data_IF_666583357045
#
_entry.id   IF_666583357045
#
_cell.length_a   1.000
_cell.length_b   1.000
_cell.length_c   1.000
_cell.angle_alpha   90.00
_cell.angle_beta   90.00
_cell.angle_gamma   90.00
#
_symmetry.space_group_name_H-M   'P 1'
#
loop_
_entity.id
_entity.type
_entity.pdbx_description
1 polymer ?
#
# COMPACT_ATOMS: atom_id res chain seq x y z
N UNK A 1 28.37 3.31 -23.87
CA UNK A 1 27.75 4.07 -24.90
C UNK A 1 28.24 5.00 -25.42
N UNK A 2 28.40 5.34 -27.10
CA UNK A 2 28.76 6.99 -27.34
C UNK A 2 30.51 6.50 -27.81
N UNK A 3 31.04 5.56 -27.49
CA UNK A 3 32.56 5.23 -27.62
C UNK A 3 32.85 5.86 -28.82
N UNK A 4 32.79 6.22 -29.68
CA UNK A 4 32.98 7.04 -31.10
C UNK A 4 33.19 8.28 -30.70
N UNK A 5 32.44 9.15 -29.82
CA UNK A 5 33.02 10.26 -29.39
C UNK A 5 33.95 11.07 -28.54
N UNK A 6 34.75 9.31 -28.28
CA UNK A 6 35.46 9.47 -27.64
C UNK A 6 36.90 9.12 -28.21
N UNK A 7 36.73 8.91 -29.75
CA UNK A 7 37.65 7.73 -30.09
C UNK A 7 38.02 6.39 -29.86
N UNK A 8 37.16 5.68 -29.01
CA UNK A 8 37.10 4.64 -28.07
C UNK A 8 38.44 4.46 -27.02
N UNK A 9 38.09 5.57 -26.41
CA UNK A 9 39.73 5.72 -25.58
C UNK A 9 39.54 4.48 -24.37
N UNK A 10 40.28 3.70 -24.03
CA UNK A 10 40.33 2.85 -23.09
C UNK A 10 40.09 3.31 -21.51
N UNK A 11 41.16 4.58 -21.78
CA UNK A 11 41.13 5.31 -20.17
C UNK A 11 39.99 5.70 -19.89
N UNK A 12 38.95 6.62 -20.85
CA UNK A 12 37.43 6.75 -20.60
C UNK A 12 36.32 5.85 -19.92
N UNK A 13 36.58 4.56 -21.15
CA UNK A 13 36.11 3.57 -20.18
C UNK A 13 36.49 2.84 -18.81
N UNK A 14 37.56 2.72 -18.48
CA UNK A 14 38.03 2.34 -17.30
C UNK A 14 37.51 3.29 -16.11
N UNK A 15 38.02 4.59 -16.32
CA UNK A 15 37.73 5.84 -15.56
C UNK A 15 36.23 5.46 -14.94
N UNK A 16 34.97 5.21 -16.32
CA UNK A 16 33.76 5.72 -16.05
C UNK A 16 33.04 4.17 -15.35
N UNK A 17 33.82 2.96 -15.51
CA UNK A 17 33.64 1.73 -15.04
C UNK A 17 33.83 1.83 -13.54
N UNK A 18 34.94 2.45 -13.51
CA UNK A 18 35.27 2.62 -12.06
C UNK A 18 34.42 3.28 -11.24
N UNK A 19 34.54 4.48 -11.36
CA UNK A 19 33.31 5.33 -10.84
C UNK A 19 32.29 4.79 -10.56
N UNK A 20 31.80 3.73 -11.91
CA UNK A 20 30.21 3.40 -12.04
C UNK A 20 30.32 1.99 -10.92
N UNK A 21 31.20 1.35 -10.66
CA UNK A 21 31.95 -0.03 -9.70
C UNK A 21 31.47 0.73 -8.30
N UNK A 22 32.31 2.08 -7.92
CA UNK A 22 32.43 2.44 -6.81
C UNK A 22 30.98 2.37 -6.39
N UNK A 23 30.38 3.52 -7.18
CA UNK A 23 28.82 3.70 -6.89
C UNK A 23 28.15 2.54 -6.32
N UNK A 24 27.70 1.60 -7.26
CA UNK A 24 26.98 0.13 -7.11
C UNK A 24 27.35 -0.31 -6.41
N UNK A 25 28.69 -0.53 -5.29
CA UNK A 25 29.17 -1.03 -4.39
C UNK A 25 28.51 -0.72 -3.19
N UNK A 26 27.82 0.91 -3.17
CA UNK A 26 27.78 1.53 -2.04
C UNK A 26 26.13 1.41 -1.99
N UNK A 27 25.52 1.00 -3.49
CA UNK A 27 23.71 0.63 -3.06
C UNK A 27 23.46 -1.17 -2.99
N UNK A 28 24.93 -1.95 -2.77
CA UNK A 28 24.74 -3.12 -2.74
C UNK A 28 24.28 -4.11 -4.21
N UNK A 29 24.90 -3.41 -5.26
CA UNK A 29 25.16 -3.71 -6.79
C UNK A 29 26.39 -4.30 -7.16
N UNK A 30 26.50 -5.76 -6.78
CA UNK A 30 27.83 -6.72 -6.44
C UNK A 30 28.09 -7.31 -8.22
N UNK A 31 27.39 -7.64 -9.04
CA UNK A 31 27.27 -8.59 -10.52
C UNK A 31 27.20 -7.09 -11.47
N UNK A 32 28.19 -6.45 -11.66
CA UNK A 32 28.01 -5.55 -13.13
C UNK A 32 28.91 -6.12 -14.14
N UNK A 33 28.08 -6.23 -15.50
CA UNK A 33 28.75 -6.69 -16.50
C UNK A 33 29.20 -5.43 -17.33
N UNK A 34 30.39 -4.82 -17.39
CA UNK A 34 30.35 -3.55 -18.20
C UNK A 34 30.61 -3.48 -19.37
N UNK A 35 29.80 -2.88 -20.73
CA UNK A 35 30.01 -2.94 -22.04
C UNK A 35 30.07 -1.41 -22.80
N UNK A 36 31.42 -1.76 -23.38
CA UNK A 36 31.87 -1.02 -23.95
C UNK A 36 31.33 -0.66 -25.61
N UNK A 37 30.35 0.00 -25.67
CA UNK A 37 29.38 0.03 -26.91
C UNK A 37 29.03 1.44 -28.15
N UNK A 38 28.82 1.01 -29.20
CA UNK A 38 28.73 2.53 -29.70
C UNK A 38 27.18 1.62 -30.24
N UNK A 39 26.05 2.37 -29.61
CA UNK A 39 24.65 1.94 -30.51
C UNK A 39 24.54 2.54 -31.55
N UNK A 40 25.46 3.90 -32.51
CA UNK A 40 25.15 4.64 -33.80
C UNK A 40 25.80 3.66 -34.48
N UNK A 41 27.34 2.83 -34.52
CA UNK A 41 28.04 2.61 -35.27
C UNK A 41 28.23 0.97 -34.92
N UNK A 42 27.32 0.33 -34.40
CA UNK A 42 27.18 -0.94 -34.13
C UNK A 42 28.02 -2.09 -32.96
N UNK A 43 29.08 -1.01 -33.01
CA UNK A 43 30.46 -1.77 -31.78
C UNK A 43 29.75 -2.28 -30.46
N UNK A 44 30.03 -3.80 -30.47
CA UNK A 44 29.69 -4.65 -29.44
C UNK A 44 28.64 -4.58 -29.44
N UNK A 45 27.72 -4.24 -30.06
CA UNK A 45 25.91 -4.23 -29.98
C UNK A 45 25.47 -5.77 -30.07
N UNK A 46 25.76 -6.30 -31.40
CA UNK A 46 25.67 -7.34 -32.17
C UNK A 46 26.85 -8.29 -31.95
N UNK A 47 28.16 -7.60 -32.72
CA UNK A 47 28.86 -8.25 -32.58
C UNK A 47 30.26 -7.55 -32.39
N UNK A 48 31.54 -8.70 -31.52
CA UNK A 48 32.51 -7.68 -31.33
C UNK A 48 33.15 -6.63 -32.16
N UNK A 49 33.67 -5.74 -31.87
CA UNK A 49 34.66 -4.74 -32.65
C UNK A 49 35.91 -4.70 -32.24
N UNK A 50 37.09 -5.74 -32.89
CA UNK A 50 38.41 -5.93 -32.86
C UNK A 50 38.89 -5.09 -33.05
N UNK A 51 38.44 -4.18 -34.65
CA UNK A 51 39.39 -3.17 -35.15
C UNK A 51 39.32 -1.49 -33.54
N UNK A 52 38.08 -1.09 -33.48
CA UNK A 52 37.55 0.12 -32.34
C UNK A 52 38.17 -0.56 -31.37
N UNK A 53 37.68 -1.76 -30.55
CA UNK A 53 38.01 -1.95 -29.37
C UNK A 53 39.23 -3.35 -29.06
N UNK A 54 40.08 -2.67 -29.44
CA UNK A 54 41.13 -4.45 -29.47
C UNK A 54 41.37 -4.11 -27.87
N UNK A 55 41.24 -3.89 -27.10
CA UNK A 55 41.39 -4.14 -25.82
C UNK A 55 39.81 -4.53 -25.06
N UNK A 56 38.88 -4.48 -25.58
CA UNK A 56 38.05 -5.39 -25.10
C UNK A 56 38.23 -6.85 -25.43
N UNK A 57 37.75 -7.73 -24.03
CA UNK A 57 37.71 -8.98 -24.33
C UNK A 57 36.22 -9.72 -24.13
N UNK A 58 35.33 -8.56 -23.36
CA UNK A 58 33.86 -9.48 -22.66
C UNK A 58 32.70 -9.78 -23.63
N UNK A 59 31.75 -9.65 -23.43
CA UNK A 59 31.05 -10.20 -24.06
C UNK A 59 30.35 -9.07 -25.21
N UNK A 60 29.53 -9.25 -26.03
CA UNK A 60 28.40 -8.28 -26.87
C UNK A 60 27.38 -7.84 -26.24
N UNK A 61 26.64 -6.96 -26.02
CA UNK A 61 25.39 -6.67 -25.67
C UNK A 61 24.62 -7.27 -25.75
N UNK A 62 24.45 -8.07 -27.18
CA UNK A 62 23.40 -9.21 -27.47
C UNK A 62 23.73 -10.89 -26.88
N UNK A 63 25.07 -10.82 -26.90
CA UNK A 63 25.39 -12.27 -26.47
C UNK A 63 25.41 -12.12 -24.85
N UNK A 64 25.54 -11.13 -24.32
CA UNK A 64 25.68 -11.28 -22.56
C UNK A 64 23.64 -10.57 -22.46
N UNK A 65 22.93 -10.87 -23.14
CA UNK A 65 21.95 -10.97 -22.92
C UNK A 65 20.93 -12.01 -22.91
N UNK A 66 21.64 -12.75 -23.96
CA UNK A 66 21.28 -14.28 -24.86
C UNK A 66 21.98 -15.41 -23.16
N UNK A 67 22.91 -14.81 -22.75
CA UNK A 67 23.82 -15.73 -21.87
C UNK A 67 23.41 -15.65 -19.92
N UNK A 68 22.61 -14.41 -19.99
CA UNK A 68 22.44 -14.01 -18.06
C UNK A 68 21.82 -14.81 -17.89
N UNK A 69 22.19 -15.50 -16.66
CA UNK A 69 21.06 -16.18 -15.86
C UNK A 69 20.42 -15.22 -15.22
N UNK A 70 18.88 -15.43 -15.63
CA UNK A 70 17.93 -14.90 -14.70
C UNK A 70 17.72 -15.97 -13.15
N UNK A 71 18.89 -15.72 -12.40
CA UNK A 71 18.06 -16.99 -11.07
C UNK A 71 16.76 -15.67 -10.47
N UNK A 72 16.11 -16.80 -10.92
CA UNK A 72 14.55 -16.92 -10.12
C UNK A 72 14.56 -18.04 -9.05
N UNK A 73 15.32 -17.24 -7.74
CA UNK A 73 15.64 -18.22 -6.30
C UNK A 73 13.48 -18.37 -6.00
N UNK A 74 12.92 -17.81 -6.94
CA UNK A 74 12.00 -17.81 -5.95
C UNK A 74 11.16 -18.98 -6.07
N UNK A 75 11.71 -20.03 -6.33
CA UNK A 75 11.52 -21.82 -6.10
C UNK A 75 12.27 -22.23 -4.83
N UNK A 76 13.31 -21.68 -4.25
CA UNK A 76 14.18 -22.18 -3.59
C UNK A 76 13.57 -21.43 -2.01
N UNK A 77 12.59 -20.10 -2.00
CA UNK A 77 11.77 -19.68 -0.95
C UNK A 77 11.14 -20.27 -0.78
N UNK A 78 10.15 -19.93 0.75
CA UNK A 78 8.79 -20.35 1.75
C UNK A 78 7.64 -20.46 0.42
N UNK A 79 6.18 -21.07 0.72
CA UNK A 79 5.63 -21.37 -0.36
C UNK A 79 5.07 -19.80 -0.37
N UNK A 80 4.46 -19.90 -1.32
CA UNK A 80 3.84 -18.51 -1.24
C UNK A 80 2.42 -17.97 -2.48
N UNK A 81 1.36 -18.26 -2.33
CA UNK A 81 0.30 -17.89 -3.25
C UNK A 81 -0.75 -17.12 -2.78
N UNK A 82 -0.88 -16.38 -3.32
CA UNK A 82 -2.09 -14.99 -3.20
C UNK A 82 -3.67 -15.14 -3.84
N UNK A 83 -4.15 -15.48 -3.34
CA UNK A 83 -5.32 -15.86 -3.66
C UNK A 83 -5.99 -14.52 -4.71
N UNK A 84 -6.20 -14.92 -6.13
CA UNK A 84 -6.59 -14.10 -7.20
C UNK A 84 -8.06 -14.50 -7.26
N UNK A 85 -8.39 -15.35 -7.27
CA UNK A 85 -9.84 -16.01 -7.64
C UNK A 85 -10.31 -16.94 -6.39
N UNK A 86 -11.40 -16.97 -5.93
CA UNK A 86 -11.93 -18.25 -5.69
C UNK A 86 -13.02 -18.83 -6.58
N UNK A 87 -12.81 -19.82 -7.03
CA UNK A 87 -13.55 -20.55 -8.09
C UNK A 87 -14.28 -21.73 -7.70
N UNK A 88 -15.66 -21.37 -8.08
CA UNK A 88 -16.72 -22.43 -7.54
C UNK A 88 -17.67 -22.64 -8.89
N UNK A 89 -17.41 -23.35 -9.49
CA UNK A 89 -18.28 -23.46 -11.08
C UNK A 89 -19.99 -24.44 -10.49
N UNK A 90 -19.50 -25.19 -9.73
CA UNK A 90 -20.59 -25.68 -9.04
C UNK A 90 -20.42 -26.12 -7.21
N UNK A 91 -21.56 -26.79 -6.89
CA UNK A 91 -21.37 -27.33 -5.04
C UNK A 91 -20.21 -27.70 -4.82
N UNK A 92 -19.72 -28.52 -5.43
CA UNK A 92 -18.98 -29.45 -5.11
C UNK A 92 -17.56 -29.47 -5.75
N UNK A 93 -17.09 -27.92 -6.38
CA UNK A 93 -16.22 -27.83 -6.58
C UNK A 93 -15.68 -26.49 -5.93
N UNK A 94 -14.43 -26.17 -4.90
CA UNK A 94 -14.16 -25.32 -4.40
C UNK A 94 -13.03 -24.85 -4.73
N UNK A 95 -11.93 -24.22 -5.76
CA UNK A 95 -10.94 -23.83 -5.95
C UNK A 95 -10.28 -22.48 -5.51
N UNK A 96 -8.94 -22.32 -5.07
CA UNK A 96 -8.49 -20.85 -5.16
C UNK A 96 -7.26 -20.62 -6.16
N UNK A 97 -7.50 -20.12 -7.16
CA UNK A 97 -6.46 -19.83 -8.08
C UNK A 97 -5.58 -18.33 -8.15
N UNK A 98 -4.21 -18.52 -8.07
CA UNK A 98 -3.07 -17.68 -8.30
C UNK A 98 -2.01 -18.15 -8.32
N UNK A 99 -1.46 -16.82 -9.28
CA UNK A 99 -0.14 -17.42 -9.25
C UNK A 99 1.14 -17.54 -7.97
N UNK A 100 2.08 -18.60 -7.78
CA UNK A 100 2.77 -18.86 -7.05
C UNK A 100 4.03 -18.27 -6.96
N UNK A 101 4.25 -16.95 -6.52
CA UNK A 101 4.86 -16.39 -5.97
C UNK A 101 5.98 -16.56 -5.15
N UNK A 102 6.30 -17.68 -4.87
CA UNK A 102 7.37 -18.35 -3.84
C UNK A 102 7.76 -20.01 -3.78
N UNK A 103 8.04 -20.63 -3.77
CA UNK A 103 8.41 -21.90 -3.21
C UNK A 103 8.25 -22.71 -4.11
N UNK A 104 7.53 -24.33 -3.38
CA UNK A 104 6.51 -25.45 -4.47
C UNK A 104 5.64 -25.58 -3.72
N UNK A 105 4.45 -26.08 -4.02
CA UNK A 105 3.56 -27.36 -3.73
C UNK A 105 3.26 -28.27 -3.88
N UNK A 106 2.94 -29.56 -3.03
CA UNK A 106 2.52 -30.52 -3.77
C UNK A 106 1.15 -31.13 -3.02
N UNK A 107 0.23 -31.62 -3.76
CA UNK A 107 -1.09 -32.73 -2.83
C UNK A 107 -0.45 -33.31 -1.35
N UNK A 108 -1.00 -33.01 -0.65
CA UNK A 108 -0.64 -33.78 1.04
C UNK A 108 -0.34 -32.33 1.93
N UNK A 109 0.73 -31.56 1.11
CA UNK A 109 1.22 -30.05 2.42
C UNK A 109 0.19 -29.76 2.65
N UNK A 110 0.68 -29.14 4.25
CA UNK A 110 -0.18 -28.34 4.67
C UNK A 110 0.57 -27.05 4.32
N UNK A 111 -0.77 -26.13 4.62
CA UNK A 111 -0.47 -25.37 4.13
C UNK A 111 -1.36 -24.35 5.61
N UNK A 112 -1.16 -22.68 5.72
CA UNK A 112 -1.49 -21.54 6.29
C UNK A 112 -2.11 -20.49 5.72
N UNK A 113 -3.56 -20.56 5.91
CA UNK A 113 -4.39 -19.02 5.10
C UNK A 113 -4.19 -18.10 5.96
N UNK A 114 -3.40 -16.91 5.88
CA UNK A 114 -3.39 -15.17 5.85
C UNK A 114 -4.17 -14.40 5.48
N UNK A 115 -5.06 -13.23 6.12
CA UNK A 115 -4.76 -13.69 7.59
C UNK A 115 -5.36 -13.77 8.61
N UNK A 116 -6.35 -14.38 8.13
CA UNK A 116 -7.48 -15.45 8.90
C UNK A 116 -6.49 -16.62 10.06
N UNK A 117 -5.36 -17.16 9.58
CA UNK A 117 -4.66 -17.97 10.36
C UNK A 117 -5.11 -19.53 10.40
N UNK A 118 -6.25 -19.70 9.97
CA UNK A 118 -6.50 -20.86 9.75
C UNK A 118 -5.68 -21.80 8.90
N UNK A 119 -5.51 -23.44 8.92
CA UNK A 119 -4.40 -24.20 8.17
C UNK A 119 -5.56 -25.65 7.61
N UNK A 120 -5.23 -26.30 6.57
CA UNK A 120 -5.48 -27.03 5.72
C UNK A 120 -4.68 -27.89 5.33
N UNK A 121 -4.85 -29.07 4.17
CA UNK A 121 -4.08 -29.55 3.62
C UNK A 121 -4.49 -29.28 1.92
N UNK A 122 -3.37 -29.23 0.84
CA UNK A 122 -3.80 -29.06 -0.33
C UNK A 122 -4.49 -30.82 -0.53
N UNK A 123 -5.37 -30.71 -1.39
CA UNK A 123 -6.06 -31.93 -1.57
C UNK A 123 -5.63 -32.12 -3.24
N UNK A 124 -5.67 -31.07 -3.88
CA UNK A 124 -5.23 -31.27 -5.49
C UNK A 124 -5.05 -30.07 -6.25
N UNK A 125 -4.06 -29.57 -7.14
CA UNK A 125 -3.73 -28.30 -7.58
C UNK A 125 -3.65 -28.93 -9.01
N UNK A 126 -4.96 -28.44 -9.52
CA UNK A 126 -5.28 -28.13 -10.64
C UNK A 126 -5.02 -27.05 -11.88
N UNK A 127 -4.44 -27.40 -13.10
CA UNK A 127 -4.61 -26.47 -14.02
C UNK A 127 -5.42 -27.03 -15.51
N UNK A 128 -5.26 -26.48 -16.82
CA UNK A 128 -5.79 -26.83 -18.04
C UNK A 128 -5.37 -27.73 -18.20
N UNK A 129 -3.84 -28.36 -18.15
CA UNK A 129 -3.63 -29.72 -18.82
C UNK A 129 -4.08 -30.79 -17.92
N UNK A 130 -4.83 -30.81 -16.33
CA UNK A 130 -5.27 -31.60 -15.24
C UNK A 130 -4.81 -31.17 -14.14
N UNK A 131 -4.41 -32.18 -13.19
CA UNK A 131 -3.82 -31.91 -12.22
C UNK A 131 -2.20 -32.44 -12.44
N UNK A 132 -1.88 -31.69 -11.38
CA UNK A 132 -0.14 -31.60 -10.92
C UNK A 132 -0.01 -31.98 -9.34
N UNK A 133 1.32 -33.37 -9.82
CA UNK A 133 1.54 -33.44 -8.38
C UNK A 133 2.99 -32.64 -7.65
N UNK A 134 3.30 -31.43 -8.61
CA UNK A 134 4.12 -30.84 -7.91
C UNK A 134 3.66 -29.19 -8.89
N UNK A 135 3.79 -28.04 -7.97
CA UNK A 135 3.86 -26.52 -8.16
C UNK A 135 4.76 -26.24 -8.17
N UNK A 136 5.66 -25.04 -8.93
CA UNK A 136 6.53 -24.32 -8.36
C UNK A 136 6.20 -22.82 -9.23
N UNK A 137 7.04 -22.06 -7.88
CA UNK A 137 6.71 -20.86 -8.65
C UNK A 137 7.09 -20.27 -10.02
N UNK A 138 6.95 -19.18 -9.78
CA UNK A 138 6.24 -18.38 -11.55
C UNK A 138 4.65 -19.33 -12.17
N UNK A 139 4.90 -20.71 -11.90
CA UNK A 139 3.00 -20.97 -12.34
C UNK A 139 1.25 -20.52 -11.61
N UNK A 140 0.59 -20.52 -12.61
CA UNK A 140 -0.42 -20.08 -12.27
C UNK A 140 -1.58 -21.36 -12.32
N UNK A 141 -2.22 -21.88 -10.85
CA UNK A 141 -2.54 -22.63 -10.63
C UNK A 141 -3.89 -22.25 -9.75
N UNK A 142 -4.95 -23.68 -9.39
CA UNK A 142 -6.05 -23.31 -9.09
C UNK A 142 -5.75 -24.71 -7.79
N UNK A 143 -5.38 -24.48 -6.77
CA UNK A 143 -5.38 -25.21 -5.04
C UNK A 143 -7.04 -25.62 -4.87
N UNK A 144 -7.34 -26.96 -4.51
CA UNK A 144 -8.43 -27.62 -3.79
C UNK A 144 -7.73 -27.90 -2.34
N UNK A 145 -8.55 -27.65 -1.69
CA UNK A 145 -7.93 -27.81 0.31
C UNK A 145 -9.17 -28.81 0.48
N UNK A 146 -8.63 -29.63 1.54
CA UNK A 146 -9.23 -31.12 2.42
C UNK A 146 -10.52 -30.39 3.14
N UNK A 147 -10.34 -29.12 3.68
CA UNK A 147 -10.97 -28.73 4.98
C UNK A 147 -11.67 -27.12 4.02
N UNK A 148 -13.06 -27.19 4.29
CA UNK A 148 -13.90 -26.28 3.70
C UNK A 148 -13.78 -24.64 4.66
N UNK A 149 -12.25 -24.07 4.27
CA UNK A 149 -12.08 -22.73 4.84
C UNK A 149 -12.90 -21.92 4.46
N UNK A 150 -13.20 -20.59 4.51
CA UNK A 150 -13.65 -19.76 4.21
C UNK A 150 -12.03 -18.87 3.65
N UNK A 151 -12.23 -18.82 2.54
CA UNK A 151 -10.95 -18.01 1.93
C UNK A 151 -11.52 -16.82 1.01
N UNK A 152 -10.60 -15.78 0.72
CA UNK A 152 -11.27 -14.48 0.12
C UNK A 152 -10.06 -14.01 -1.43
N UNK A 153 -10.37 -13.33 -2.44
CA UNK A 153 -9.68 -12.60 -2.57
C UNK A 153 -8.29 -12.04 -1.94
N UNK A 154 -7.19 -12.11 -1.97
CA UNK A 154 -6.64 -11.39 -1.30
C UNK A 154 -5.71 -11.73 -0.09
N UNK A 155 -6.34 -12.70 0.43
CA UNK A 155 -5.71 -13.94 1.53
C UNK A 155 -4.45 -14.74 0.21
N UNK A 156 -3.58 -15.02 1.51
CA UNK A 156 -2.31 -16.06 1.02
C UNK A 156 -2.17 -17.30 1.60
N UNK A 157 -2.36 -18.47 0.78
CA UNK A 157 -1.96 -19.31 1.28
C UNK A 157 -0.02 -19.66 0.82
N UNK A 158 0.38 -19.55 2.28
CA UNK A 158 1.51 -20.12 2.97
C UNK A 158 2.14 -21.52 3.45
N UNK A 159 3.43 -21.92 3.26
CA UNK A 159 3.61 -23.07 3.94
C UNK A 159 3.37 -22.38 5.54
N UNK A 160 3.73 -23.51 6.57
CA UNK A 160 3.23 -23.49 8.06
C UNK A 160 4.50 -22.69 8.99
N UNK A 161 5.53 -23.63 8.24
CA UNK A 161 7.00 -23.35 9.08
C UNK A 161 7.61 -21.86 9.40
N UNK A 162 7.15 -21.36 7.39
CA UNK A 162 7.84 -19.76 7.52
C UNK A 162 6.45 -18.78 7.03
N UNK A 163 5.46 -18.71 7.83
CA UNK A 163 4.13 -17.71 7.51
C UNK A 163 4.80 -16.39 7.13
N UNK A 164 4.27 -16.15 5.99
CA UNK A 164 4.44 -14.18 5.91
C UNK A 164 3.93 -13.38 7.13
N UNK A 165 4.27 -12.17 7.03
CA UNK A 165 4.25 -11.49 8.21
C UNK A 165 2.58 -10.73 8.20
N UNK A 166 1.83 -10.41 9.15
CA UNK A 166 0.38 -9.77 8.96
C UNK A 166 0.50 -9.13 9.45
N UNK A 167 0.20 -7.51 8.79
CA UNK A 167 0.49 -5.93 9.65
C UNK A 167 -0.39 -5.00 9.14
N UNK A 168 -0.46 -3.85 9.66
CA UNK A 168 -1.64 -2.99 9.77
C UNK A 168 -0.96 -1.57 9.46
N UNK A 169 0.48 -1.72 9.28
CA UNK A 169 1.39 -0.74 9.76
C UNK A 169 2.74 -0.50 9.38
N UNK A 170 3.08 -0.30 8.37
CA UNK A 170 4.54 -0.52 8.04
C UNK A 170 5.78 0.80 7.87
N UNK A 171 7.15 0.26 7.82
CA UNK A 171 7.61 1.17 7.17
C UNK A 171 8.41 0.93 5.77
N UNK A 172 7.63 1.82 4.53
CA UNK A 172 8.11 1.53 3.37
C UNK A 172 8.79 2.80 2.69
N UNK A 173 9.82 2.65 1.51
CA UNK A 173 10.33 3.46 0.79
C UNK A 173 9.23 3.62 -0.32
N UNK A 174 8.88 4.46 -0.93
CA UNK A 174 7.40 5.42 -1.61
C UNK A 174 8.59 6.41 -2.65
N UNK A 175 8.04 5.97 -3.91
CA UNK A 175 8.47 6.31 -5.22
C UNK A 175 7.43 7.15 -5.57
N UNK A 176 7.86 8.54 -5.82
CA UNK A 176 6.07 9.74 -6.00
C UNK A 176 6.37 9.87 -7.65
N UNK A 177 5.59 9.27 -8.13
CA UNK A 177 4.96 9.64 -9.37
C UNK A 177 4.27 10.91 -10.03
N UNK A 178 3.58 10.97 -9.53
CA UNK A 178 2.63 12.37 -9.79
C UNK A 178 3.01 13.72 -9.16
N UNK A 179 2.70 14.68 -10.32
CA UNK A 179 2.72 15.77 -10.69
C UNK A 179 1.75 16.81 -8.86
N UNK A 180 1.11 15.92 -8.76
CA UNK A 180 0.57 16.34 -7.36
C UNK A 180 1.28 16.22 -6.25
N UNK A 181 1.54 16.86 -5.24
CA UNK A 181 2.69 16.33 -4.24
C UNK A 181 1.85 15.81 -3.49
N UNK A 182 2.50 14.56 -2.62
CA UNK A 182 1.89 13.35 -1.71
C UNK A 182 1.65 14.44 -0.16
N UNK A 183 0.37 14.32 -0.19
CA UNK A 183 -0.40 15.07 1.11
C UNK A 183 -0.26 13.61 2.44
N UNK A 184 0.48 13.98 3.06
CA UNK A 184 0.40 13.26 4.17
C UNK A 184 -1.01 13.03 5.21
N UNK A 185 -1.24 12.32 5.81
CA UNK A 185 -2.42 12.10 5.85
C UNK A 185 -3.53 11.67 4.87
N UNK A 186 -3.59 11.91 3.79
CA UNK A 186 -4.44 11.86 3.07
C UNK A 186 -4.19 10.42 2.73
N UNK A 187 -6.00 10.24 2.34
CA UNK A 187 -6.09 8.41 2.29
C UNK A 187 -5.85 8.16 0.74
N UNK A 188 -5.12 7.20 0.41
CA UNK A 188 -5.47 5.85 -0.83
C UNK A 188 -5.55 5.22 -1.12
N UNK A 189 -5.44 4.07 -2.22
CA UNK A 189 -5.90 2.86 -1.90
C UNK A 189 -4.40 2.57 -2.17
N UNK A 190 -4.53 1.65 -1.43
CA UNK A 190 -2.73 0.24 -1.57
C UNK A 190 -3.31 -0.42 -2.42
N UNK A 191 -2.70 -1.00 -3.65
CA UNK A 191 -2.85 -2.58 -4.28
C UNK A 191 -1.62 -3.06 -4.23
N UNK A 192 -1.65 -4.21 -3.05
CA UNK A 192 -0.80 -5.16 -3.28
C UNK A 192 -1.38 -6.75 -4.03
N UNK A 193 -0.48 -7.24 -4.73
CA UNK A 193 -0.67 -8.08 -5.18
C UNK A 193 -2.05 -8.14 -5.39
N UNK A 194 -2.91 -9.03 -5.25
CA UNK A 194 -4.30 -9.06 -5.58
C UNK A 194 -5.39 -8.63 -4.62
N UNK A 195 -4.80 -8.04 -3.76
CA UNK A 195 -5.27 -7.28 -2.28
C UNK A 195 -5.30 -5.65 -2.61
N UNK A 196 -6.50 -4.93 -2.17
CA UNK A 196 -6.72 -3.45 -2.15
C UNK A 196 -7.20 -3.25 -1.30
N UNK A 197 -6.80 -2.10 -0.41
CA UNK A 197 -6.92 -1.51 0.96
C UNK A 197 -7.09 -0.21 0.85
N UNK A 198 -7.53 0.76 1.75
CA UNK A 198 -7.30 1.70 2.02
C UNK A 198 -5.99 2.29 2.60
N UNK A 199 -5.08 3.31 2.22
CA UNK A 199 -3.73 3.54 3.05
C UNK A 199 -3.67 4.88 3.32
N UNK A 200 -2.96 5.03 4.37
CA UNK A 200 -2.21 6.65 4.86
C UNK A 200 -1.54 6.47 4.81
N UNK A 201 -0.15 7.65 4.45
CA UNK A 201 0.97 7.75 4.34
C UNK A 201 1.00 9.07 5.07
N UNK A 202 2.11 8.60 6.19
CA UNK A 202 2.78 9.70 7.68
C UNK A 202 3.65 10.34 6.58
N UNK A 203 4.31 11.80 6.77
CA UNK A 203 5.08 12.36 6.32
C UNK A 203 6.64 11.54 6.63
N UNK A 204 6.87 11.58 5.14
CA UNK A 204 8.27 11.04 5.40
C UNK A 204 9.34 11.41 6.60
N UNK A 205 9.86 10.30 6.81
CA UNK A 205 10.94 10.23 7.80
C UNK A 205 12.38 10.89 7.22
N UNK A 206 12.70 11.08 5.92
CA UNK A 206 13.46 11.59 5.11
C UNK A 206 12.88 11.12 3.88
N UNK A 207 13.66 11.78 2.53
CA UNK A 207 13.41 11.54 1.38
C UNK A 207 15.17 11.28 0.83
N UNK A 208 15.30 10.41 0.26
CA UNK A 208 16.80 9.95 -0.39
C UNK A 208 16.91 11.11 -1.82
N UNK A 209 18.19 11.56 -1.78
CA UNK A 209 18.85 12.08 -2.89
C UNK A 209 18.77 11.26 -3.82
N UNK A 210 18.62 10.78 -5.13
CA UNK A 210 18.84 10.06 -5.62
C UNK A 210 20.49 9.98 -6.27
N UNK A 211 20.74 10.79 -6.33
CA UNK A 211 22.48 11.43 -7.32
C UNK A 211 23.21 11.23 -6.15
N UNK A 212 22.96 11.46 -4.90
CA UNK A 212 23.95 11.38 -3.76
C UNK A 212 23.78 9.99 -2.55
N UNK A 213 22.35 9.57 -2.91
CA UNK A 213 22.15 8.64 -0.98
C UNK A 213 22.33 9.31 -0.05
N UNK A 214 22.03 10.97 0.00
CA UNK A 214 21.80 11.35 1.32
C UNK A 214 20.34 11.07 1.78
N UNK A 215 20.25 11.68 2.77
CA UNK A 215 19.25 11.30 3.48
C UNK A 215 18.65 12.92 3.89
N UNK A 216 18.07 13.50 3.39
CA UNK A 216 17.19 14.97 3.13
C UNK A 216 16.01 14.60 4.50
N UNK A 217 16.04 15.77 5.05
CA UNK A 217 14.33 16.10 5.98
C UNK A 217 13.57 16.65 4.65
N UNK A 218 12.50 15.92 4.89
CA UNK A 218 11.34 15.91 3.84
C UNK A 218 9.91 16.73 4.62
N UNK A 219 9.09 17.03 4.09
CA UNK A 219 7.58 17.23 4.82
C UNK A 219 6.47 16.24 3.90
N UNK A 220 7.02 15.96 2.86
CA UNK A 220 5.92 15.95 1.39
C UNK A 220 7.12 15.26 0.44
N UNK A 221 6.54 14.26 -0.40
CA UNK A 221 7.39 14.32 -1.68
C UNK A 221 6.39 14.61 -2.78
N UNK A 222 7.48 15.24 -4.04
CA UNK A 222 7.27 15.50 -5.06
C UNK A 222 7.37 14.81 -6.29
N UNK A 223 7.01 15.08 -7.44
CA UNK A 223 7.47 13.82 -8.64
C UNK A 223 9.05 13.98 -8.56
N UNK A 224 8.93 12.37 -8.88
CA UNK A 224 10.42 11.59 -8.98
C UNK A 224 10.98 11.60 -7.90
N UNK A 225 10.38 11.54 -6.35
CA UNK A 225 11.15 12.05 -5.38
C UNK A 225 11.01 10.36 -4.77
N UNK A 226 11.67 10.02 -3.61
CA UNK A 226 11.74 8.78 -2.95
C UNK A 226 11.96 9.10 -1.69
N UNK A 227 11.32 8.04 -0.54
CA UNK A 227 11.32 9.08 0.77
C UNK A 227 10.35 7.58 1.86
N UNK A 228 11.19 7.45 2.85
CA UNK A 228 10.70 6.23 3.07
C UNK A 228 9.61 6.99 4.32
N UNK A 229 8.80 6.39 4.02
CA UNK A 229 7.11 6.68 4.93
C UNK A 229 6.62 5.52 6.15
N UNK A 230 6.11 6.01 6.63
CA UNK A 230 5.08 4.96 7.55
C UNK A 230 3.94 5.15 7.24
N UNK A 231 3.26 4.08 6.47
CA UNK A 231 2.19 3.61 6.02
C UNK A 231 1.40 2.54 6.82
N UNK A 232 0.05 3.21 7.06
CA UNK A 232 -1.03 2.56 7.61
C UNK A 232 -2.18 1.90 6.42
N UNK A 233 -2.37 0.99 6.54
CA UNK A 233 -3.62 0.71 5.72
C UNK A 233 -5.00 0.29 7.31
N UNK A 234 -6.23 0.08 6.63
CA UNK A 234 -7.46 0.00 7.33
C UNK A 234 -7.67 -1.59 7.85
N UNK A 235 -7.04 -2.05 7.13
CA UNK A 235 -7.19 -3.72 7.68
C UNK A 235 -5.60 -4.25 7.62
N UNK A 236 -5.25 -5.23 8.67
CA UNK A 236 -4.22 -6.43 8.24
C UNK A 236 -4.03 -6.83 7.42
N UNK A 237 -2.68 -6.84 6.72
CA UNK A 237 -2.38 -7.84 5.29
C UNK A 237 -1.80 -8.62 5.28
N UNK A 238 -1.24 -9.95 5.10
CA UNK A 238 0.25 -10.58 4.80
C UNK A 238 1.00 -9.78 3.59
N UNK A 239 2.27 -9.61 4.07
CA UNK A 239 3.26 -9.55 3.23
C UNK A 239 4.57 -10.34 3.87
N UNK A 240 5.48 -10.08 2.32
CA UNK A 240 6.54 -9.78 2.67
C UNK A 240 7.89 -8.96 2.60
N UNK A 241 8.61 -8.59 3.26
CA UNK A 241 9.73 -7.70 2.55
C UNK A 241 9.88 -7.35 1.40
N UNK A 242 10.04 -6.40 0.52
CA UNK A 242 10.06 -6.51 -0.89
C UNK A 242 11.65 -7.04 -0.94
N UNK A 243 12.76 -7.08 -0.52
CA UNK A 243 13.93 -7.52 -0.64
C UNK A 243 13.88 -9.22 0.00
N UNK A 244 12.78 -9.81 0.32
CA UNK A 244 12.63 -11.37 0.86
C UNK A 244 11.61 -11.43 -0.60
N UNK A 245 10.76 -11.21 -0.74
CA UNK A 245 9.85 -11.18 -1.77
C UNK A 245 9.42 -10.01 -2.56
N UNK A 246 9.13 -9.75 -3.37
CA UNK A 246 8.87 -8.62 -4.88
C UNK A 246 7.57 -8.58 -4.81
N UNK A 247 6.83 -9.65 -4.85
CA UNK A 247 5.34 -10.18 -5.47
C UNK A 247 4.84 -9.94 -4.77
N UNK A 248 5.21 -10.18 -3.12
CA UNK A 248 4.82 -9.80 -1.68
C UNK A 248 4.70 -8.49 -0.49
N UNK A 249 5.80 -7.49 -1.39
CA UNK A 249 6.60 -6.40 -0.71
C UNK A 249 6.56 -5.08 -1.51
N UNK A 250 6.01 -5.35 -2.81
CA UNK A 250 5.62 -4.48 -3.45
C UNK A 250 4.02 -4.09 -3.83
N UNK A 251 3.91 -2.72 -3.88
CA UNK A 251 2.68 -1.89 -3.67
C UNK A 251 2.83 -1.10 -4.90
N UNK A 252 2.01 -0.70 -5.27
CA UNK A 252 0.85 0.93 -5.97
C UNK A 252 0.23 1.79 -5.09
N UNK A 253 0.23 2.60 -5.13
CA UNK A 253 -0.42 3.66 -4.70
C UNK A 253 -1.55 4.17 -5.36
N UNK A 254 -2.71 4.45 -5.65
CA UNK A 254 -4.15 4.85 -6.24
C UNK A 254 -4.90 5.76 -5.46
N UNK A 255 -4.72 7.13 -6.22
CA UNK A 255 -5.59 7.95 -6.01
C UNK A 255 -6.92 7.56 -6.14
N UNK A 256 -7.82 8.35 -4.47
CA UNK A 256 -9.37 7.61 -4.62
C UNK A 256 -10.02 8.08 -5.49
N UNK A 257 -10.05 9.48 -6.01
CA UNK A 257 -10.92 10.18 -6.93
C UNK A 257 -10.60 10.30 -8.15
N UNK A 258 -9.56 10.27 -9.00
CA UNK A 258 -9.35 10.19 -9.96
C UNK A 258 -8.67 8.47 -10.72
N UNK A 259 -8.54 7.52 -10.28
CA UNK A 259 -7.93 6.56 -9.86
C UNK A 259 -6.72 6.46 -10.82
N UNK A 260 -6.21 7.15 -10.87
CA UNK A 260 -4.39 7.43 -10.90
C UNK A 260 -3.42 6.46 -10.14
N UNK A 261 -2.77 5.80 -10.59
CA UNK A 261 -1.21 5.52 -10.44
C UNK A 261 -0.65 6.78 -9.32
N UNK A 262 -0.43 6.97 -8.60
CA UNK A 262 0.04 8.15 -7.90
C UNK A 262 1.56 7.64 -7.03
N UNK A 263 1.95 6.86 -6.80
CA UNK A 263 3.23 6.04 -6.48
C UNK A 263 3.35 4.73 -6.47
N UNK A 264 4.68 4.32 -6.39
CA UNK A 264 5.07 3.11 -6.16
C UNK A 264 5.63 2.71 -4.96
N UNK A 265 5.20 1.66 -3.95
CA UNK A 265 6.58 1.63 -2.22
C UNK A 265 6.68 0.15 -2.67
N UNK A 266 7.77 -0.13 -1.28
CA UNK A 266 8.62 -1.11 -1.63
C UNK A 266 8.04 -1.51 0.58
N UNK A 267 7.62 -2.39 0.73
CA UNK A 267 7.40 -2.93 2.14
C UNK A 267 9.14 -3.23 2.31
N UNK A 268 8.95 -2.49 3.79
CA UNK A 268 10.50 -3.04 4.52
C UNK A 268 10.27 -3.38 5.68
N UNK A 269 9.38 -3.32 6.43
CA UNK A 269 9.29 -4.00 8.08
C UNK A 269 7.49 -3.98 8.26
N UNK A 270 7.00 -4.79 9.32
CA UNK A 270 5.60 -4.28 10.26
C UNK A 270 6.18 -3.45 11.02
N UNK A 271 5.65 -2.36 11.43
CA UNK A 271 5.69 -1.40 12.96
C UNK A 271 5.34 -1.79 14.00
N UNK A 272 6.47 -2.23 14.94
CA UNK A 272 6.00 -2.65 16.27
C UNK A 272 5.09 -2.71 17.27
N UNK A 273 4.29 -1.39 17.17
CA UNK A 273 3.38 -0.47 18.10
C UNK A 273 2.34 -1.63 17.48
N UNK A 274 1.56 -2.58 16.78
CA UNK A 274 0.76 -2.58 16.66
C UNK A 274 0.20 -4.36 17.79
N UNK A 275 1.53 -4.66 18.07
CA UNK A 275 1.34 -5.52 18.88
C UNK A 275 0.58 -5.61 20.53
N UNK A 276 0.42 -4.41 20.68
CA UNK A 276 0.43 -3.72 21.95
C UNK A 276 -1.28 -3.43 22.24
N UNK A 277 -2.00 -3.26 21.17
CA UNK A 277 -3.57 -2.40 21.11
C UNK A 277 -4.79 -3.52 20.16
N UNK A 278 -4.79 -4.75 21.25
CA UNK A 278 -5.73 -5.40 20.86
C UNK A 278 -7.73 -4.89 21.08
N UNK A 279 -8.14 -4.75 20.25
CA UNK A 279 -9.07 -4.09 20.54
C UNK A 279 -9.94 -4.62 21.42
N UNK A 280 -10.09 -3.90 22.28
CA UNK A 280 -11.02 -4.56 23.75
C UNK A 280 -12.42 -4.94 23.59
N UNK A 281 -12.63 -6.40 23.17
CA UNK A 281 -13.89 -6.86 23.48
C UNK A 281 -15.01 -6.00 24.56
N UNK A 282 -15.59 -4.97 23.97
CA UNK A 282 -16.38 -4.36 25.15
C UNK A 282 -18.09 -5.09 24.91
N UNK A 283 -18.44 -5.53 26.42
CA UNK A 283 -19.26 -6.19 26.44
C UNK A 283 -20.49 -5.62 26.14
N UNK A 284 -20.66 -3.65 26.27
CA UNK A 284 -21.61 -2.99 26.10
C UNK A 284 -20.41 -2.50 24.11
N UNK A 285 -21.80 -2.78 23.67
CA UNK A 285 -21.52 -1.97 22.45
C UNK A 285 -22.59 -0.83 21.79
N UNK A 286 -21.89 -0.37 20.58
CA UNK A 286 -22.77 0.21 19.82
C UNK A 286 -24.49 0.55 20.04
N UNK A 287 -24.58 -0.89 19.72
CA UNK A 287 -26.11 -0.95 19.96
C UNK A 287 -26.76 -0.69 21.60
N UNK A 288 -26.22 -1.27 22.44
CA UNK A 288 -26.54 -1.18 24.00
C UNK A 288 -26.59 0.44 24.00
N UNK A 289 -25.31 1.37 23.38
CA UNK A 289 -25.80 2.33 23.74
C UNK A 289 -26.57 3.38 22.85
N UNK A 290 -26.96 3.36 21.88
CA UNK A 290 -28.13 3.63 20.89
C UNK A 290 -29.77 3.19 21.44
N UNK A 291 -30.12 2.19 22.06
CA UNK A 291 -30.96 1.56 22.60
C UNK A 291 -31.37 2.25 23.99
N UNK A 292 -30.38 2.53 24.79
CA UNK A 292 -30.28 3.24 26.18
C UNK A 292 -30.69 4.55 26.09
N UNK A 293 -29.94 5.23 24.48
CA UNK A 293 -30.60 6.50 24.84
C UNK A 293 -31.74 6.77 23.61
N UNK A 294 -32.45 5.72 23.12
CA UNK A 294 -33.96 5.70 22.67
C UNK A 294 -33.21 6.54 21.20
N UNK A 295 -32.46 6.23 20.89
CA UNK A 295 -31.92 7.54 18.99
C UNK A 295 -30.91 6.70 18.37
N UNK A 296 -30.88 6.62 17.01
CA UNK A 296 -30.20 6.43 16.10
C UNK A 296 -28.72 7.15 16.23
N UNK A 297 -27.59 6.86 16.50
CA UNK A 297 -26.44 7.82 16.39
C UNK A 297 -26.10 7.80 14.75
N UNK A 298 -25.74 8.92 14.79
CA UNK A 298 -25.12 9.89 13.54
C UNK A 298 -24.16 10.86 13.34
N UNK A 299 -23.83 10.94 12.40
CA UNK A 299 -23.10 12.03 11.89
C UNK A 299 -23.43 13.09 10.97
N UNK A 300 -23.94 14.50 11.60
CA UNK A 300 -24.30 15.59 10.29
C UNK A 300 -23.32 16.21 10.27
N UNK A 301 -22.86 16.07 9.16
CA UNK A 301 -21.57 16.73 8.25
C UNK A 301 -22.35 17.78 7.76
N UNK A 302 -22.14 18.82 7.91
CA UNK A 302 -21.96 20.36 7.58
C UNK A 302 -20.60 20.72 6.64
N UNK A 303 -21.12 21.11 5.14
CA UNK A 303 -20.13 21.69 4.42
C UNK A 303 -20.77 22.37 3.53
N UNK A 304 -19.39 23.61 2.79
CA UNK A 304 -20.05 24.76 2.36
C UNK A 304 -18.89 25.51 2.51
N UNK A 305 -19.04 27.18 1.77
CA UNK A 305 -17.87 27.85 2.00
C UNK A 305 -18.30 28.68 3.23
N UNK A 306 -16.42 28.83 3.50
CA UNK A 306 -16.25 29.81 5.14
C UNK A 306 -17.42 30.99 4.96
N UNK A 307 -18.03 31.24 5.86
CA UNK A 307 -19.03 32.22 6.54
C UNK A 307 -20.68 31.67 5.84
N UNK A 308 -20.43 30.72 5.34
CA UNK A 308 -21.87 30.39 5.21
C UNK A 308 -22.87 29.90 5.99
N UNK A 309 -23.02 30.05 7.50
CA UNK A 309 -23.67 30.01 8.21
C UNK A 309 -24.02 28.84 9.13
N UNK A 310 -22.83 27.70 8.05
CA UNK A 310 -22.64 26.16 8.77
C UNK A 310 -22.66 26.38 10.40
N UNK A 311 -21.69 26.82 11.52
CA UNK A 311 -21.83 26.89 12.78
C UNK A 311 -22.77 27.36 13.43
N UNK A 312 -23.63 28.32 12.79
CA UNK A 312 -25.40 29.10 13.02
C UNK A 312 -25.91 28.07 12.68
N UNK A 313 -26.65 27.36 12.25
CA UNK A 313 -27.11 26.33 11.12
C UNK A 313 -27.14 24.95 12.49
N UNK A 314 -26.24 24.85 12.80
CA UNK A 314 -25.67 23.45 13.23
C UNK A 314 -25.91 23.49 14.94
N UNK A 315 -25.40 25.15 15.14
CA UNK A 315 -26.58 24.76 16.57
C UNK A 315 -27.08 25.26 16.63
N UNK A 316 -28.65 25.89 15.80
CA UNK A 316 -29.87 26.02 15.74
C UNK A 316 -30.53 24.52 15.65
N UNK A 317 -30.36 23.71 14.77
CA UNK A 317 -30.35 22.25 14.77
C UNK A 317 -30.60 21.48 16.22
N UNK A 318 -28.89 22.00 17.28
CA UNK A 318 -28.26 21.30 18.10
C UNK A 318 -29.43 21.35 19.62
N UNK A 319 -29.63 23.03 19.41
CA UNK A 319 -31.10 23.71 20.37
C UNK A 319 -31.92 22.44 20.45
N UNK A 320 -32.38 22.54 18.98
CA UNK A 320 -33.65 21.38 18.47
C UNK A 320 -33.99 20.44 18.90
N UNK A 321 -32.57 19.26 18.57
CA UNK A 321 -32.58 18.37 18.84
C UNK A 321 -32.44 17.84 20.45
N UNK A 322 -31.80 18.60 21.46
CA UNK A 322 -31.72 18.83 22.65
C UNK A 322 -33.43 19.23 23.33
N UNK A 323 -33.69 20.48 22.56
CA UNK A 323 -35.13 20.46 23.20
C UNK A 323 -36.20 18.94 23.10
N UNK A 324 -36.08 18.54 21.78
CA UNK A 324 -36.39 17.09 21.93
C UNK A 324 -36.12 15.74 22.52
N UNK A 325 -34.81 16.19 23.29
CA UNK A 325 -34.57 15.12 24.73
C UNK A 325 -33.76 14.30 23.85
N UNK A 326 -33.01 14.75 22.31
CA UNK A 326 -32.03 13.98 22.14
C UNK A 326 -30.72 13.91 22.48
N UNK A 327 -29.28 13.05 22.58
CA UNK A 327 -28.24 12.98 23.29
C UNK A 327 -27.42 13.88 22.29
N UNK A 328 -26.88 14.89 21.70
CA UNK A 328 -25.97 15.73 20.94
C UNK A 328 -24.72 16.27 21.26
N UNK A 329 -23.84 15.98 20.17
CA UNK A 329 -22.69 16.44 20.56
C UNK A 329 -22.16 17.54 19.30
N UNK A 330 -21.86 19.08 19.36
CA UNK A 330 -21.42 19.84 18.54
C UNK A 330 -19.96 20.21 18.66
N UNK A 331 -19.58 19.02 17.39
CA UNK A 331 -17.77 18.86 17.24
C UNK A 331 -17.67 20.62 15.81
N UNK A 332 -17.50 21.66 16.74
CA UNK A 332 -16.67 22.90 15.78
C UNK A 332 -15.61 22.85 15.42
N UNK A 333 -15.19 23.62 14.30
CA UNK A 333 -13.78 24.07 13.27
C UNK A 333 -12.70 24.94 14.68
N UNK A 334 -13.33 25.43 15.22
CA UNK A 334 -12.46 26.61 15.59
C UNK A 334 -12.37 25.92 17.47
N UNK A 335 -13.25 25.31 17.96
CA UNK A 335 -13.64 24.54 19.14
C UNK A 335 -12.22 23.84 19.34
N UNK A 336 -12.32 23.12 18.29
CA UNK A 336 -11.03 21.39 18.02
C UNK A 336 -9.76 22.05 18.19
N UNK A 337 -9.57 23.24 17.72
CA UNK A 337 -8.23 23.70 17.88
C UNK A 337 -7.65 24.18 18.76
N UNK A 338 -8.40 24.79 19.75
CA UNK A 338 -8.15 24.76 21.21
C UNK A 338 -7.80 23.90 22.23
N UNK A 339 -7.83 22.22 21.40
CA UNK A 339 -7.58 21.20 22.05
C UNK A 339 -7.03 20.19 21.01
N UNK A 340 -8.32 19.27 20.48
CA UNK A 340 -7.82 18.36 19.54
C UNK A 340 -6.59 18.73 18.58
N UNK A 341 -6.95 20.17 17.89
CA UNK A 341 -6.22 20.38 16.82
C UNK A 341 -5.10 21.69 16.99
N UNK A 342 -4.71 21.57 18.04
CA UNK A 342 -3.84 23.06 18.66
C UNK A 342 -2.68 23.43 18.03
N UNK A 343 -1.88 21.45 17.69
CA UNK A 343 -0.59 21.57 16.76
C UNK A 343 -0.87 21.40 15.07
N UNK A 344 -2.06 21.92 14.61
CA UNK A 344 -2.44 22.27 13.50
C UNK A 344 -2.39 23.59 12.75
N UNK A 345 -1.73 23.94 11.84
CA UNK A 345 -1.71 25.54 11.03
C UNK A 345 -3.12 25.09 10.02
N UNK A 346 -2.56 25.99 9.24
CA UNK A 346 -3.74 26.11 8.02
C UNK A 346 -3.55 25.96 6.73
N UNK A 347 -1.80 24.76 6.30
CA UNK A 347 -1.68 24.40 5.50
C UNK A 347 -2.49 23.06 5.05
N UNK A 348 -2.38 22.46 3.54
CA UNK A 348 -3.59 21.56 3.20
C UNK A 348 -3.44 20.59 3.59
N UNK A 349 -1.83 20.06 4.14
CA UNK A 349 -1.81 19.26 5.04
C UNK A 349 -2.58 19.03 6.16
N UNK A 350 -2.45 20.45 7.05
CA UNK A 350 -2.74 20.43 8.58
C UNK A 350 -4.32 20.11 8.38
N UNK A 351 -4.80 20.96 7.04
CA UNK A 351 -6.41 20.99 7.06
C UNK A 351 -7.00 19.26 6.67
N UNK A 352 -5.82 18.33 6.18
CA UNK A 352 -6.49 17.11 5.97
C UNK A 352 -6.48 16.16 7.46
N UNK A 353 -5.44 16.55 8.19
CA UNK A 353 -5.13 15.52 9.17
C UNK A 353 -6.25 16.46 10.42
N UNK A 354 -6.65 17.57 9.85
CA UNK A 354 -7.74 17.62 10.81
C UNK A 354 -9.05 17.57 10.65
N UNK A 355 -9.34 17.33 10.11
CA UNK A 355 -10.90 16.70 8.99
C UNK A 355 -10.68 14.72 9.84
N UNK A 356 -9.39 14.40 9.76
CA UNK A 356 -9.23 12.79 10.20
C UNK A 356 -9.55 12.92 11.33
N UNK A 357 -8.65 13.68 12.32
CA UNK A 357 -8.77 13.57 13.65
C UNK A 357 -10.47 13.70 14.33
N UNK A 358 -11.12 14.63 13.80
CA UNK A 358 -12.54 15.15 13.48
C UNK A 358 -13.64 13.88 13.35
N UNK A 359 -13.20 13.28 12.19
CA UNK A 359 -13.91 12.09 11.67
C UNK A 359 -13.58 10.85 13.08
N UNK A 360 -12.60 10.35 13.31
CA UNK A 360 -12.26 9.28 14.50
C UNK A 360 -13.00 10.06 15.73
N UNK A 361 -12.73 11.21 16.00
CA UNK A 361 -13.49 11.99 17.29
C UNK A 361 -15.31 11.53 16.89
N UNK A 362 -15.75 11.90 15.68
CA UNK A 362 -17.39 11.97 15.68
C UNK A 362 -17.39 10.14 15.53
N UNK A 363 -16.72 9.14 15.24
CA UNK A 363 -17.06 8.39 15.28
C UNK A 363 -16.76 7.37 16.68
N UNK A 364 -16.01 7.91 17.28
CA UNK A 364 -16.17 7.41 18.81
C UNK A 364 -17.50 7.41 19.50
N UNK A 365 -17.75 8.87 19.46
CA UNK A 365 -19.30 9.69 19.86
C UNK A 365 -20.51 9.27 18.83
N UNK A 366 -20.52 8.60 18.10
CA UNK A 366 -21.58 7.51 17.46
C UNK A 366 -21.58 6.56 17.73
N UNK A 367 -20.59 5.31 18.22
CA UNK A 367 -19.90 4.45 18.66
C UNK A 367 -20.72 4.78 20.59
N UNK A 368 -20.38 5.67 20.79
CA UNK A 368 -21.66 5.94 22.58
C UNK A 368 -22.83 6.50 22.25
N UNK A 369 -23.60 6.61 21.20
CA UNK A 369 -24.90 6.60 20.79
C UNK A 369 -24.88 7.55 20.51
N UNK A 370 -24.34 9.06 20.56
CA UNK A 370 -24.25 10.11 20.33
C UNK A 370 -25.10 10.14 18.71
N UNK A 371 -26.10 11.50 18.53
CA UNK A 371 -26.08 12.57 17.37
C UNK A 371 -25.19 13.48 17.07
N UNK A 372 -23.98 13.60 16.19
CA UNK A 372 -22.95 14.66 16.19
C UNK A 372 -23.06 15.24 15.11
N UNK A 373 -23.25 16.73 15.41
CA UNK A 373 -23.04 17.94 14.31
C UNK A 373 -21.70 18.11 14.27
N UNK A 374 -21.34 18.32 12.80
CA UNK A 374 -20.03 18.77 12.36
C UNK A 374 -20.06 20.06 11.74
N UNK A 375 -19.57 21.09 12.23
CA UNK A 375 -19.38 22.36 11.31
C UNK A 375 -17.64 23.04 11.12
N UNK A 376 -17.06 21.99 10.12
CA UNK A 376 -15.77 22.17 9.21
C UNK A 376 -15.97 22.89 8.02
N UNK A 377 -14.79 23.60 7.64
CA UNK A 377 -14.47 23.89 6.47
C UNK A 377 -13.69 22.54 5.78
N UNK A 378 -14.28 21.63 5.03
CA UNK A 378 -13.93 20.36 4.21
C UNK A 378 -14.08 20.46 2.50
N UNK A 379 -13.94 21.17 2.53
CA UNK A 379 -13.61 21.73 0.52
C UNK A 379 -13.68 20.75 -0.05
N UNK A 380 -12.54 19.61 -0.02
CA UNK A 380 -12.44 18.37 -0.84
C UNK A 380 -13.51 17.63 -0.38
N UNK A 381 -13.61 16.65 -1.67
CA UNK A 381 -14.50 15.78 -1.53
C UNK A 381 -13.86 14.35 -1.34
N UNK A 382 -12.81 14.38 -1.54
CA UNK A 382 -11.69 13.29 -0.48
C UNK A 382 -11.97 13.23 0.85
N UNK A 383 -11.88 14.12 1.67
CA UNK A 383 -11.54 13.99 2.93
C UNK A 383 -12.86 13.86 3.89
N UNK A 384 -14.12 14.24 3.07
CA UNK A 384 -16.03 14.15 3.39
C UNK A 384 -15.84 12.49 3.15
N UNK A 385 -15.62 11.93 1.67
CA UNK A 385 -15.63 10.54 1.59
C UNK A 385 -14.89 9.61 2.77
N UNK A 386 -13.68 10.07 2.97
CA UNK A 386 -12.68 9.59 3.89
C UNK A 386 -14.04 9.99 5.43
N UNK A 387 -14.28 10.70 6.03
CA UNK A 387 -15.25 10.54 6.89
C UNK A 387 -16.21 9.97 7.11
N UNK A 388 -17.03 10.02 5.55
CA UNK A 388 -18.40 9.18 5.52
C UNK A 388 -17.78 7.23 5.43
N UNK A 389 -16.81 6.95 5.26
CA UNK A 389 -16.37 5.68 4.90
C UNK A 389 -15.89 5.26 6.36
N UNK A 390 -15.52 5.62 7.34
CA UNK A 390 -14.89 5.08 8.63
C UNK A 390 -16.11 4.66 9.17
N UNK A 391 -17.48 5.02 8.98
CA UNK A 391 -19.04 5.28 9.47
C UNK A 391 -19.59 3.86 9.23
N UNK A 392 -20.86 3.46 9.64
CA UNK A 392 -21.52 2.21 8.87
C UNK A 392 -22.41 2.90 8.12
N UNK A 393 -23.09 2.13 7.09
CA UNK A 393 -24.36 2.51 6.37
C UNK A 393 -25.46 3.29 7.04
N UNK A 394 -25.55 4.59 6.55
CA UNK A 394 -26.47 5.18 6.73
C UNK A 394 -26.33 5.93 8.63
N UNK A 395 -24.92 5.93 8.58
CA UNK A 395 -24.61 6.99 9.81
C UNK A 395 -23.99 8.39 9.13
N UNK A 396 -23.62 8.40 8.38
CA UNK A 396 -23.47 9.66 8.07
C UNK A 396 -24.29 10.70 7.24
N UNK A 397 -24.77 11.58 7.71
CA UNK A 397 -25.90 12.81 6.63
C UNK A 397 -24.76 14.08 6.37
N UNK A 398 -24.22 13.96 5.20
CA UNK A 398 -24.11 15.43 4.60
C UNK A 398 -25.01 16.16 4.01
N UNK A 399 -24.70 17.47 4.67
CA UNK A 399 -25.88 18.50 4.36
C UNK A 399 -24.93 19.85 4.01
N UNK A 400 -25.11 19.58 2.64
CA UNK A 400 -24.54 21.29 1.78
C UNK A 400 -24.98 23.17 2.47
N UNK A 401 -24.67 23.30 2.98
CA UNK A 401 -25.22 24.57 3.14
C UNK A 401 -24.77 25.84 2.26
N UNK A 402 -25.67 26.29 1.56
CA UNK A 402 -25.12 27.65 0.79
C UNK A 402 -26.71 28.92 0.60
N UNK A 403 -26.16 29.75 1.17
CA UNK A 403 -26.73 31.27 1.38
C UNK A 403 -26.37 32.08 0.68
#
# INVERSE_FOLDING_TARGET
NKLDMVDYDQSVFEQIEEEYRAFAHQIGLDDITCIPLSALQGDNVIAPSPINTPWYHGPTLLGYLETVTVDDDAASRPFRMPVQWVNRPNLDFRGYSGRIVGGAVRPGDRLRILPAGKESTVARIVTQDGDLDLAVAGQSVTLTLNDEIDISRGDVLATIDAPPLVADQFEAHIIWMSEEPMLPGRPYLLKLGATTVAATLAAPKYQVNINTLEQLAAKTLELNEIGVCNLTVNRAIPFDPYAENRDMGGFILIDRISNTTVGAGLLNFALRRSQNIHWQAVEINKQAHATLKGQKPCVVWFTGLSGSGKSTIANLVEKQLHALGRHTYLLDGDNVRHGLNKDLGFTEADRVENIRRIAEVAKLMVDAGLIVLTSFISPFRAERRMARDILETGEFCEVFVDT
#
